data_IF_395925464138
#
_entry.id   IF_395925464138
#
_cell.length_a   1.000
_cell.length_b   1.000
_cell.length_c   1.000
_cell.angle_alpha   90.00
_cell.angle_beta   90.00
_cell.angle_gamma   90.00
#
_symmetry.space_group_name_H-M   'P 1'
#
loop_
_entity.id
_entity.type
_entity.pdbx_description
1 polymer ?
#
# COMPACT_ATOMS: atom_id res chain seq x y z
N UNK A 1 6.19 7.81 6.12
CA UNK A 1 4.99 6.84 6.36
C UNK A 1 4.88 6.43 4.83
N UNK A 2 4.79 6.69 3.96
CA UNK A 2 4.76 6.68 2.09
C UNK A 2 5.85 5.68 2.16
N UNK A 3 6.70 6.33 2.43
CA UNK A 3 7.63 5.13 2.13
C UNK A 3 8.14 4.09 2.87
N UNK A 4 8.11 4.02 3.70
CA UNK A 4 8.23 2.67 5.14
C UNK A 4 6.45 2.01 4.52
N UNK A 5 5.77 2.57 4.01
CA UNK A 5 4.50 1.69 3.39
C UNK A 5 4.93 1.23 2.31
N UNK A 6 5.46 1.68 1.14
CA UNK A 6 5.88 1.47 -0.58
C UNK A 6 6.86 0.70 -0.57
N UNK A 7 7.95 0.17 0.54
CA UNK A 7 9.14 -0.27 0.55
C UNK A 7 8.62 -1.76 1.35
N UNK A 8 7.92 -1.58 2.65
CA UNK A 8 6.76 -2.73 3.46
C UNK A 8 5.89 -3.59 2.66
N UNK A 9 4.65 -3.17 2.30
CA UNK A 9 4.16 -3.63 1.77
C UNK A 9 3.92 -4.90 1.19
N UNK A 10 5.09 -4.07 0.33
CA UNK A 10 4.96 -5.75 -1.11
C UNK A 10 6.10 -6.84 -0.53
N UNK A 11 6.23 -6.63 0.81
CA UNK A 11 7.44 -7.49 1.54
C UNK A 11 6.65 -8.07 2.80
N UNK A 12 6.80 -9.76 2.65
CA UNK A 12 5.98 -10.44 3.97
C UNK A 12 6.53 -10.11 5.41
N UNK A 13 6.34 -8.86 5.46
CA UNK A 13 7.02 -8.55 6.77
C UNK A 13 6.08 -7.14 7.39
N UNK A 14 4.71 -7.14 7.36
CA UNK A 14 3.68 -6.62 7.79
C UNK A 14 4.26 -5.45 7.81
N UNK A 15 3.32 -4.27 7.03
CA UNK A 15 3.66 -2.99 6.59
C UNK A 15 2.79 -2.25 7.94
N UNK A 16 1.41 -2.53 8.49
CA UNK A 16 1.24 -1.57 9.49
C UNK A 16 2.16 -1.86 10.78
N UNK A 17 3.03 -2.87 11.35
CA UNK A 17 4.10 -3.26 12.35
C UNK A 17 4.84 -1.93 12.04
N UNK A 18 5.64 -1.99 10.99
CA UNK A 18 6.46 -0.70 10.50
C UNK A 18 6.08 0.43 10.84
N UNK A 19 5.09 0.70 10.21
CA UNK A 19 3.94 2.26 9.97
C UNK A 19 4.06 2.42 11.64
N UNK A 20 3.49 1.74 12.51
CA UNK A 20 3.09 2.04 14.01
C UNK A 20 4.38 2.08 15.25
N UNK A 21 5.86 1.23 14.46
CA UNK A 21 7.20 1.42 14.64
C UNK A 21 7.77 3.36 14.85
N UNK A 22 7.29 3.26 13.31
CA UNK A 22 7.92 4.39 12.69
C UNK A 22 7.02 5.73 13.31
N UNK A 23 5.92 5.63 13.13
CA UNK A 23 4.43 7.00 13.67
C UNK A 23 4.86 6.94 15.59
N UNK A 24 5.64 5.89 16.11
CA UNK A 24 5.95 6.13 17.65
C UNK A 24 7.44 6.82 17.57
N UNK A 25 8.32 6.63 16.99
CA UNK A 25 9.58 7.09 17.07
C UNK A 25 9.39 8.52 16.21
N UNK A 26 9.08 9.21 15.67
CA UNK A 26 9.22 10.07 14.65
C UNK A 26 7.49 11.23 15.60
N UNK A 27 7.51 10.54 17.03
CA UNK A 27 6.38 11.41 17.68
C UNK A 27 4.85 11.61 17.20
N UNK A 28 4.75 11.33 16.00
CA UNK A 28 3.58 11.66 14.99
C UNK A 28 1.72 11.41 15.93
N UNK A 29 1.32 12.20 16.81
CA UNK A 29 -0.19 11.36 16.99
C UNK A 29 -1.03 11.33 15.92
N UNK A 30 -1.81 10.09 15.93
CA UNK A 30 -2.70 9.39 15.37
C UNK A 30 -4.42 10.27 14.55
N UNK A 31 -4.12 10.23 13.32
CA UNK A 31 -5.14 9.59 12.62
C UNK A 31 -5.02 8.66 12.18
N UNK A 32 -4.47 7.09 12.81
CA UNK A 32 -4.14 6.26 12.41
C UNK A 32 -4.71 5.63 11.49
N UNK A 33 -6.30 5.58 11.42
CA UNK A 33 -6.87 4.76 10.29
C UNK A 33 -6.65 5.73 8.89
N UNK A 34 -7.32 6.38 8.84
CA UNK A 34 -7.09 7.40 7.46
C UNK A 34 -5.85 7.00 7.20
N UNK A 35 -4.76 7.88 7.71
CA UNK A 35 -3.83 7.66 6.64
C UNK A 35 -2.88 6.81 6.70
N UNK A 36 -3.73 5.24 7.37
CA UNK A 36 -3.42 4.05 6.90
C UNK A 36 -3.92 3.57 5.97
N UNK A 37 -5.58 3.89 5.40
CA UNK A 37 -5.98 3.68 4.46
C UNK A 37 -5.79 4.37 2.93
N UNK A 38 -5.10 6.03 2.98
CA UNK A 38 -4.65 6.96 2.48
C UNK A 38 -3.46 5.78 1.67
N UNK A 39 -2.27 5.59 2.41
CA UNK A 39 -1.14 4.91 2.11
C UNK A 39 -1.49 3.19 1.41
N UNK A 40 -2.44 2.88 2.05
CA UNK A 40 -2.63 1.40 1.40
C UNK A 40 -3.45 1.64 -0.34
N UNK A 41 -3.87 2.89 -0.12
CA UNK A 41 -4.46 3.13 -1.24
C UNK A 41 -3.70 3.64 -2.89
N UNK A 42 -2.33 4.04 -1.73
CA UNK A 42 -1.17 4.35 -2.71
C UNK A 42 -0.65 3.23 -3.29
N UNK A 43 -0.63 2.14 -2.53
CA UNK A 43 0.50 0.66 -2.97
C UNK A 43 -0.22 0.35 -3.91
N UNK A 44 -2.06 0.30 -3.69
CA UNK A 44 -2.50 -0.18 -4.36
C UNK A 44 -2.17 0.12 -6.16
N UNK A 45 -2.77 1.34 -5.94
CA UNK A 45 -2.46 2.40 -7.09
C UNK A 45 -1.01 2.22 -8.33
N UNK A 46 -0.30 1.73 -7.44
CA UNK A 46 1.04 1.20 -7.99
C UNK A 46 0.82 0.17 -8.36
N UNK A 47 0.45 -1.20 -8.20
CA UNK A 47 0.72 -2.26 -8.95
C UNK A 47 -0.90 -1.91 -9.70
N UNK A 48 -1.78 -1.37 -10.01
CA UNK A 48 -2.86 -0.85 -10.96
C UNK A 48 -2.30 -0.26 -12.01
N UNK A 49 -1.11 0.36 -11.92
CA UNK A 49 -0.46 1.22 -12.72
C UNK A 49 0.92 0.02 -13.57
N UNK A 50 0.89 -0.70 -13.08
CA UNK A 50 2.88 -1.32 -12.99
C UNK A 50 2.14 -2.53 -13.73
N UNK A 51 1.22 -3.10 -13.74
CA UNK A 51 -0.13 -4.41 -14.23
C UNK A 51 -1.03 -3.95 -14.59
N UNK A 52 -0.93 -2.49 -15.32
CA UNK A 52 -1.87 -2.59 -16.42
C UNK A 52 -2.28 -3.23 -16.94
N UNK A 53 -1.44 -3.56 -17.96
CA UNK A 53 -1.80 -4.57 -19.40
C UNK A 53 -2.30 -5.78 -18.97
N UNK A 54 -1.51 -6.57 -17.96
CA UNK A 54 -1.45 -7.85 -17.37
C UNK A 54 -3.19 -7.86 -16.85
N UNK A 55 -3.36 -6.87 -16.06
CA UNK A 55 -4.60 -7.15 -15.31
C UNK A 55 -5.57 -6.64 -16.43
N UNK A 56 -5.55 -5.89 -17.62
CA UNK A 56 -6.12 -5.51 -18.98
C UNK A 56 -6.67 -6.61 -19.29
N UNK A 57 -5.54 -7.93 -19.59
CA UNK A 57 -5.91 -9.26 -20.42
C UNK A 57 -6.55 -9.80 -19.80
N UNK A 58 -6.44 -9.95 -17.99
CA UNK A 58 -7.01 -10.80 -17.19
C UNK A 58 -8.51 -10.79 -17.56
N UNK A 59 -8.76 -9.23 -16.95
CA UNK A 59 -10.36 -8.87 -17.07
C UNK A 59 -10.50 -9.25 -18.45
N UNK A 60 -10.11 -8.92 -19.98
CA UNK A 60 -10.88 -9.36 -20.76
C UNK A 60 -11.11 -11.01 -20.84
N UNK A 61 -9.96 -11.89 -20.87
CA UNK A 61 -9.88 -13.05 -20.37
C UNK A 61 -11.38 -13.83 -19.35
N UNK A 62 -11.36 -13.02 -18.48
CA UNK A 62 -12.36 -13.24 -17.73
C UNK A 62 -14.30 -13.16 -18.07
N UNK A 63 -14.14 -12.23 -18.87
CA UNK A 63 -15.26 -11.80 -19.82
C UNK A 63 -15.66 -12.81 -20.83
N UNK A 64 -14.57 -13.00 -21.72
CA UNK A 64 -15.18 -14.13 -22.63
C UNK A 64 -15.29 -15.76 -22.40
#
# INVERSE_FOLDING_TARGET
MGVIQGLTEFLPISSSGHLVLAQHLMGVETPGILLEVTLHMGTMFAILIYYYDEIKQLIQSAIK
#
